data_IF_709102707866
#
_entry.id   IF_709102707866
#
_cell.length_a   1.000
_cell.length_b   1.000
_cell.length_c   1.000
_cell.angle_alpha   90.00
_cell.angle_beta   90.00
_cell.angle_gamma   90.00
#
_symmetry.space_group_name_H-M   'P 1'
#
loop_
_entity.id
_entity.type
_entity.pdbx_description
1 polymer ?
#
# COMPACT_ATOMS: atom_id res chain seq x y z
N UNK A 1 -6.72 11.76 27.80
CA UNK A 1 -5.69 11.68 27.29
C UNK A 1 -5.60 10.22 26.02
N UNK A 2 -5.56 10.12 24.77
CA UNK A 2 -6.23 11.09 24.11
C UNK A 2 -6.30 10.05 22.63
N UNK A 3 -7.24 10.64 21.76
CA UNK A 3 -6.88 9.31 20.71
C UNK A 3 -5.93 9.96 19.91
N UNK A 4 -5.55 8.79 19.78
CA UNK A 4 -4.18 8.58 19.01
C UNK A 4 -4.47 7.90 17.98
N UNK A 5 -5.80 8.34 17.45
CA UNK A 5 -6.57 7.73 16.14
C UNK A 5 -6.14 8.80 15.08
N UNK A 6 -5.27 8.12 13.88
CA UNK A 6 -5.32 8.95 12.80
C UNK A 6 -4.50 8.36 11.99
N UNK A 7 -3.99 7.24 12.10
CA UNK A 7 -2.95 6.83 10.73
C UNK A 7 -3.11 5.38 10.72
N UNK A 8 -3.98 4.73 9.99
CA UNK A 8 -4.42 2.78 10.13
C UNK A 8 -3.12 2.45 9.20
N UNK A 9 -2.42 1.73 9.58
CA UNK A 9 -1.27 0.65 8.16
C UNK A 9 -1.69 0.95 6.90
N UNK A 10 -3.03 1.24 6.28
CA UNK A 10 -2.95 1.80 5.09
C UNK A 10 -2.96 2.84 4.58
N UNK A 11 -3.02 4.06 5.55
CA UNK A 11 -2.61 5.23 5.45
C UNK A 11 -1.00 5.07 5.27
N UNK A 12 -0.12 4.53 6.14
CA UNK A 12 1.15 4.72 6.00
C UNK A 12 1.36 4.16 5.02
N UNK A 13 1.15 3.11 4.18
CA UNK A 13 1.72 2.66 3.14
C UNK A 13 1.24 2.89 1.87
N UNK A 14 -0.17 3.91 1.84
CA UNK A 14 -0.23 4.92 0.90
C UNK A 14 0.57 5.91 0.61
N UNK A 15 1.12 6.37 1.84
CA UNK A 15 2.19 7.26 1.80
C UNK A 15 3.46 7.22 1.99
N UNK A 16 4.26 5.66 2.31
CA UNK A 16 5.40 5.42 1.90
C UNK A 16 5.23 4.89 0.14
N UNK A 17 4.42 3.96 0.02
CA UNK A 17 4.16 3.79 -1.66
C UNK A 17 3.45 4.06 -2.58
N UNK A 18 4.45 4.48 -3.66
CA UNK A 18 3.50 5.45 -4.68
C UNK A 18 2.62 4.82 -5.20
N UNK A 19 2.35 3.24 -5.75
CA UNK A 19 1.74 2.51 -6.12
C UNK A 19 1.18 1.55 -5.63
N UNK A 20 0.61 0.52 -5.41
CA UNK A 20 -0.05 -0.46 -4.87
C UNK A 20 1.39 -2.07 -5.26
N UNK A 21 1.48 -1.72 -6.53
CA UNK A 21 2.84 -2.59 -6.90
C UNK A 21 4.18 -2.52 -6.27
N UNK A 22 4.29 -1.11 -6.10
CA UNK A 22 5.70 -0.48 -5.52
C UNK A 22 5.54 -1.30 -4.02
N UNK A 23 4.34 -1.33 -3.49
CA UNK A 23 4.21 -1.82 -1.60
C UNK A 23 4.15 -3.47 -2.10
N UNK A 24 4.23 -4.08 -3.01
CA UNK A 24 4.03 -5.54 -2.96
C UNK A 24 5.21 -5.72 -3.33
N UNK A 25 6.00 -4.92 -4.24
CA UNK A 25 7.18 -5.62 -4.61
C UNK A 25 8.46 -4.95 -3.50
N UNK A 26 8.03 -4.09 -2.30
CA UNK A 26 8.98 -3.90 -1.65
C UNK A 26 8.50 -5.18 -0.40
N UNK A 27 7.75 -6.00 -0.28
CA UNK A 27 7.66 -7.59 0.46
C UNK A 27 8.19 -8.76 -0.23
N UNK A 28 9.01 -8.55 -1.74
CA UNK A 28 9.41 -9.35 -2.46
C UNK A 28 10.14 -9.63 -2.25
N UNK A 29 11.28 -10.39 -1.90
CA UNK A 29 12.64 -10.69 -1.62
C UNK A 29 13.39 -11.28 -2.95
N UNK A 30 14.85 -11.71 -2.78
CA UNK A 30 15.67 -12.19 -3.74
C UNK A 30 15.80 -13.25 -3.74
N UNK A 31 15.22 -14.07 -2.51
CA UNK A 31 15.09 -15.26 -2.73
C UNK A 31 13.50 -15.97 -3.40
N UNK A 32 12.62 -14.73 -3.11
CA UNK A 32 10.75 -15.05 -3.98
C UNK A 32 11.55 -15.16 -5.45
N UNK A 33 12.51 -14.31 -5.90
CA UNK A 33 12.95 -14.02 -6.91
C UNK A 33 13.67 -15.31 -7.84
N UNK A 34 14.37 -15.57 -6.61
CA UNK A 34 15.64 -17.02 -7.08
C UNK A 34 14.51 -17.92 -7.42
N UNK A 35 13.70 -18.22 -6.47
CA UNK A 35 12.63 -19.28 -6.83
C UNK A 35 11.78 -19.48 -7.68
N UNK A 36 10.88 -18.30 -7.51
CA UNK A 36 10.10 -18.20 -9.08
C UNK A 36 10.68 -17.68 -10.33
N UNK A 37 11.55 -17.20 -10.08
CA UNK A 37 11.85 -16.60 -11.59
C UNK A 37 10.85 -15.64 -12.50
N UNK A 38 9.88 -15.13 -11.70
CA UNK A 38 8.68 -14.11 -11.88
C UNK A 38 8.30 -13.47 -10.86
N UNK A 39 8.64 -12.09 -11.31
CA UNK A 39 7.71 -11.11 -10.33
C UNK A 39 6.78 -10.70 -9.91
N UNK A 40 5.85 -11.49 -11.03
CA UNK A 40 4.26 -11.03 -10.99
C UNK A 40 3.90 -12.35 -10.11
N UNK A 41 4.63 -13.33 -10.35
CA UNK A 41 4.39 -14.15 -9.76
C UNK A 41 4.34 -14.40 -8.23
N UNK A 42 5.64 -13.71 -7.83
CA UNK A 42 5.79 -12.94 -6.66
C UNK A 42 4.94 -12.22 -5.72
N UNK A 43 4.48 -11.19 -6.62
CA UNK A 43 3.56 -10.29 -6.15
C UNK A 43 2.35 -11.00 -5.68
N UNK A 44 1.53 -11.89 -6.39
CA UNK A 44 0.46 -12.43 -6.30
C UNK A 44 0.68 -13.47 -4.77
N UNK A 45 1.68 -13.64 -4.62
CA UNK A 45 1.98 -14.53 -3.10
C UNK A 45 1.65 -13.82 -2.05
N UNK A 46 2.19 -12.61 -2.34
CA UNK A 46 2.38 -11.53 -1.79
C UNK A 46 0.82 -10.99 -1.30
N UNK A 47 0.19 -10.69 -2.49
CA UNK A 47 -1.24 -10.30 -2.18
C UNK A 47 -1.92 -11.30 -1.68
N UNK A 48 -1.90 -12.52 -2.04
CA UNK A 48 -2.83 -13.65 -1.23
C UNK A 48 -2.33 -14.00 0.13
N UNK A 49 -1.25 -13.29 0.69
CA UNK A 49 -0.51 -12.97 1.91
C UNK A 49 -0.44 -14.61 2.61
N UNK A 50 0.69 -15.43 1.44
CA UNK A 50 0.90 -16.40 1.26
C UNK A 50 2.91 -16.26 1.64
N UNK A 51 3.18 -14.84 1.28
CA UNK A 51 4.43 -14.19 1.36
C UNK A 51 4.55 -12.66 2.42
N UNK A 52 5.35 -12.38 2.88
CA UNK A 52 5.47 -11.00 3.63
C UNK A 52 5.33 -11.20 5.12
N UNK A 53 5.12 -9.91 5.23
CA UNK A 53 4.66 -9.71 7.06
C UNK A 53 3.38 -10.56 7.49
N UNK A 54 2.43 -11.07 6.73
CA UNK A 54 1.07 -11.06 6.87
C UNK A 54 0.16 -10.22 7.15
N UNK A 55 0.39 -9.09 6.81
CA UNK A 55 -0.22 -8.05 7.50
C UNK A 55 -0.72 -7.71 5.41
N UNK A 56 -1.90 -8.27 4.91
CA UNK A 56 -2.21 -8.04 3.40
C UNK A 56 -3.04 -6.78 3.73
N UNK A 57 -2.47 -5.56 2.69
CA UNK A 57 -3.48 -4.38 2.65
C UNK A 57 -4.74 -4.84 1.19
N UNK A 58 -5.75 -4.75 1.59
CA UNK A 58 -6.36 -4.85 -0.58
C UNK A 58 -5.37 -4.00 -1.08
N UNK A 59 -5.78 -4.27 -2.23
CA UNK A 59 -5.91 -3.00 -3.36
C UNK A 59 -6.62 -2.32 -3.68
N UNK A 60 -8.05 -2.75 -3.23
CA UNK A 60 -9.38 -1.55 -2.87
C UNK A 60 -8.95 -0.82 -1.95
N UNK A 61 -8.50 -1.22 -0.49
CA UNK A 61 -8.23 -0.51 0.25
C UNK A 61 -7.08 0.87 0.12
N UNK A 62 -6.26 -0.10 -0.27
CA UNK A 62 -4.90 0.88 -1.23
C UNK A 62 -5.47 2.13 -1.84
N UNK A 63 -6.07 1.46 -2.95
CA UNK A 63 -6.54 2.57 -3.90
C UNK A 63 -7.56 3.72 -3.50
N UNK A 64 -8.57 3.40 -2.40
CA UNK A 64 -9.26 3.79 -1.89
C UNK A 64 -9.21 5.27 -0.97
N UNK A 65 -7.60 4.88 -0.17
CA UNK A 65 -6.95 6.10 0.48
C UNK A 65 -6.32 6.68 -0.23
N UNK A 66 -5.50 6.26 -1.14
CA UNK A 66 -4.80 6.95 -1.94
C UNK A 66 -5.80 8.09 -2.70
N UNK A 67 -6.81 7.79 -3.00
CA UNK A 67 -8.06 8.82 -3.70
C UNK A 67 -8.49 9.44 -3.06
N UNK A 68 -8.66 9.15 -1.76
CA UNK A 68 -8.96 10.02 -0.48
C UNK A 68 -7.54 11.34 -0.30
N UNK A 69 -6.47 10.59 0.38
CA UNK A 69 -5.96 11.55 0.52
C UNK A 69 -5.68 12.68 -0.64
N UNK A 70 -5.69 12.10 -1.75
CA UNK A 70 -5.80 12.99 -3.21
C UNK A 70 -6.69 13.90 -3.59
N UNK A 71 -7.87 13.74 -3.26
CA UNK A 71 -8.81 14.24 -2.79
C UNK A 71 -9.08 15.41 -2.01
N UNK A 72 -8.53 14.78 -1.02
CA UNK A 72 -8.50 15.83 0.31
C UNK A 72 -7.43 17.52 -0.13
N UNK A 73 -6.52 16.86 -0.47
CA UNK A 73 -5.59 17.74 -1.02
C UNK A 73 -5.66 18.79 -1.99
N UNK A 74 -6.73 18.02 -2.70
CA UNK A 74 -7.04 19.19 -4.17
C UNK A 74 -8.17 20.01 -3.26
N UNK A 75 -8.84 19.32 -2.44
CA UNK A 75 -9.84 20.42 -2.31
C UNK A 75 -9.83 21.20 -0.72
N UNK A 76 -8.09 20.83 -0.22
CA UNK A 76 -7.67 22.26 0.45
C UNK A 76 -7.09 23.67 -0.34
N UNK A 77 -6.62 22.69 -1.74
CA UNK A 77 -6.14 23.84 -2.73
C UNK A 77 -7.35 24.63 -3.25
N UNK A 78 -8.69 24.44 -3.55
CA UNK A 78 -9.58 24.78 -4.21
C UNK A 78 -10.20 25.85 -3.06
N UNK A 79 -10.27 25.57 -1.82
CA UNK A 79 -10.59 26.34 -0.75
C UNK A 79 -9.77 27.41 -0.41
N UNK A 80 -8.97 27.98 -0.83
CA UNK A 80 -8.30 28.73 -0.50
C UNK A 80 -8.26 29.85 -1.10
N UNK A 81 -8.82 29.96 -2.36
CA UNK A 81 -9.10 30.92 -3.84
C UNK A 81 -9.88 31.53 -3.47
#
# INVERSE_FOLDING_TARGET
MGPEEGSTPVDNVVTQFSTYEDFLDSQITTVDLYYLEDEGLARQLVELGYRGTGEVVKREDFEARKAAIETARLAERTQKK
#
